data_IF_968026637780
#
_entry.id   IF_968026637780
#
_cell.length_a   1.000
_cell.length_b   1.000
_cell.length_c   1.000
_cell.angle_alpha   90.00
_cell.angle_beta   90.00
_cell.angle_gamma   90.00
#
_symmetry.space_group_name_H-M   'P 1'
#
loop_
_entity.id
_entity.type
_entity.pdbx_description
1 polymer ?
#
# COMPACT_ATOMS: atom_id res chain seq x y z
N UNK A 1 2.65 -1.99 12.78
CA UNK A 1 2.87 -1.71 11.42
C UNK A 1 1.57 -1.20 11.04
N UNK A 2 2.25 0.35 10.26
CA UNK A 2 1.02 0.85 9.74
C UNK A 2 1.72 1.44 7.99
N UNK A 3 0.08 1.48 7.18
CA UNK A 3 0.56 1.55 5.88
C UNK A 3 0.00 3.43 5.65
N UNK A 4 0.53 4.04 5.05
CA UNK A 4 -0.03 5.40 4.75
C UNK A 4 0.08 5.50 3.27
N UNK A 5 -0.97 6.00 2.61
CA UNK A 5 -0.81 6.47 1.08
C UNK A 5 -0.91 7.79 1.02
N UNK A 6 0.50 8.24 0.74
CA UNK A 6 0.49 9.82 0.63
C UNK A 6 0.36 10.24 -0.65
N UNK A 7 -0.31 11.48 -1.48
CA UNK A 7 -0.95 11.49 -1.95
C UNK A 7 -2.10 11.44 -2.51
N UNK A 8 -3.18 11.09 -1.52
CA UNK A 8 -4.22 10.28 -2.48
C UNK A 8 -5.05 10.97 -2.22
N UNK A 9 -4.72 12.38 -1.99
CA UNK A 9 -5.94 13.37 -2.21
C UNK A 9 -5.85 13.49 -4.05
N UNK A 10 -5.22 12.69 -4.84
CA UNK A 10 -5.01 13.14 -6.16
C UNK A 10 -5.61 12.15 -6.94
N UNK A 11 -6.00 10.97 -5.81
CA UNK A 11 -6.32 9.94 -6.47
C UNK A 11 -8.35 9.80 -6.41
N UNK A 12 -8.57 9.03 -7.51
CA UNK A 12 -10.59 9.15 -7.10
C UNK A 12 -10.67 8.06 -5.87
N UNK A 13 -12.04 8.06 -5.62
CA UNK A 13 -11.77 6.88 -4.18
C UNK A 13 -11.95 5.52 -5.03
N UNK A 14 -12.58 5.01 -6.08
CA UNK A 14 -12.00 3.95 -6.34
C UNK A 14 -10.01 3.52 -6.59
N UNK A 15 -9.84 4.15 -7.56
CA UNK A 15 -8.27 4.25 -7.43
C UNK A 15 -7.83 4.05 -6.02
N UNK A 16 -8.01 4.66 -5.01
CA UNK A 16 -7.78 4.83 -3.50
C UNK A 16 -8.06 3.19 -3.29
N UNK A 17 -8.80 2.88 -3.79
CA UNK A 17 -9.18 1.40 -2.52
C UNK A 17 -8.55 0.06 -3.63
N UNK A 18 -8.27 0.49 -4.96
CA UNK A 18 -7.34 -0.32 -5.41
C UNK A 18 -5.78 0.03 -5.13
N UNK A 19 -5.28 1.09 -5.05
CA UNK A 19 -4.07 1.37 -4.16
C UNK A 19 -3.77 0.69 -2.90
N UNK A 20 -5.22 0.47 -2.00
CA UNK A 20 -4.66 0.42 -0.55
C UNK A 20 -4.64 -1.18 -0.89
N UNK A 21 -5.46 -1.95 -1.34
CA UNK A 21 -5.65 -3.17 -1.65
C UNK A 21 -4.36 -4.07 -2.18
N UNK A 22 -3.78 -3.16 -3.53
CA UNK A 22 -2.38 -3.73 -3.89
C UNK A 22 -1.57 -4.13 -3.03
N UNK A 23 -1.51 -2.75 -2.39
CA UNK A 23 0.01 -2.47 -1.30
C UNK A 23 -0.55 -3.66 -0.05
N UNK A 24 -2.02 -3.96 0.40
CA UNK A 24 -1.93 -4.86 1.14
C UNK A 24 -1.60 -6.26 0.94
N UNK A 25 -0.89 -6.27 -0.09
CA UNK A 25 -0.82 -7.90 -1.22
C UNK A 25 -1.88 -8.48 -1.96
N UNK A 26 -3.17 -7.58 -2.02
CA UNK A 26 -4.21 -8.57 -2.97
C UNK A 26 -3.93 -8.31 -4.43
N UNK A 27 -4.41 -9.61 -4.97
CA UNK A 27 -4.06 -9.94 -6.59
C UNK A 27 -4.86 -8.78 -6.97
N UNK A 28 -5.07 -8.93 -8.30
CA UNK A 28 -5.83 -8.12 -9.43
C UNK A 28 -7.25 -8.75 -8.80
N UNK A 29 -7.29 -10.18 -9.36
CA UNK A 29 -8.09 -11.62 -9.09
C UNK A 29 -9.38 -10.76 -7.45
N UNK A 30 -8.29 -10.93 -6.62
CA UNK A 30 -9.00 -10.42 -5.27
C UNK A 30 -9.34 -9.36 -5.20
N UNK A 31 -9.16 -8.00 -5.79
CA UNK A 31 -9.27 -6.97 -5.64
C UNK A 31 -11.00 -6.77 -6.39
N UNK A 32 -10.98 -7.49 -7.63
CA UNK A 32 -11.72 -7.25 -8.51
C UNK A 32 -12.94 -8.01 -7.94
N UNK A 33 -12.94 -9.11 -7.15
CA UNK A 33 -14.02 -9.39 -6.12
C UNK A 33 -14.85 -8.64 -4.93
N UNK A 34 -13.52 -8.12 -4.68
CA UNK A 34 -13.91 -7.22 -3.38
C UNK A 34 -14.81 -6.26 -3.73
N UNK A 35 -14.62 -5.53 -4.59
CA UNK A 35 -15.05 -4.50 -5.51
C UNK A 35 -16.40 -5.18 -6.53
N UNK A 36 -15.97 -5.82 -6.68
CA UNK A 36 -17.35 -6.17 -7.32
C UNK A 36 -17.03 -5.71 -8.64
N UNK A 37 -15.98 -5.84 -9.59
CA UNK A 37 -15.86 -4.75 -11.38
C UNK A 37 -14.76 -5.89 -11.59
N UNK A 38 -14.82 -5.82 -12.88
CA UNK A 38 -13.78 -6.50 -13.90
C UNK A 38 -12.22 -6.58 -13.89
N UNK A 39 -11.23 -7.52 -13.26
CA UNK A 39 -9.92 -7.85 -13.43
C UNK A 39 -9.35 -6.42 -14.44
N UNK A 40 -9.71 -6.32 -15.82
CA UNK A 40 -9.31 -5.13 -16.17
C UNK A 40 -9.48 -3.86 -15.82
N UNK A 41 -10.66 -3.62 -15.07
CA UNK A 41 -10.96 -2.49 -14.62
C UNK A 41 -9.84 -2.31 -13.24
N UNK A 42 -9.59 -3.08 -12.89
CA UNK A 42 -8.56 -2.83 -11.67
C UNK A 42 -7.36 -2.69 -12.17
N UNK A 43 -6.72 -2.90 -13.12
CA UNK A 43 -5.35 -2.89 -13.78
C UNK A 43 -5.34 -1.20 -14.28
N UNK A 44 -6.55 -1.19 -14.98
CA UNK A 44 -6.79 0.26 -15.41
C UNK A 44 -6.98 1.64 -14.39
N UNK A 45 -7.34 1.25 -13.27
CA UNK A 45 -7.22 1.94 -11.86
C UNK A 45 -6.25 2.09 -11.12
N UNK A 46 -5.49 1.36 -11.42
CA UNK A 46 -3.91 1.12 -10.58
C UNK A 46 -3.44 1.96 -11.26
N UNK A 47 -2.96 1.85 -13.12
CA UNK A 47 -2.42 2.18 -13.54
C UNK A 47 -2.33 4.13 -13.58
N UNK A 48 -3.81 4.20 -13.56
CA UNK A 48 -3.95 5.57 -13.30
C UNK A 48 -3.76 6.35 -11.90
N UNK A 49 -3.69 5.56 -11.29
CA UNK A 49 -2.85 5.98 -9.85
C UNK A 49 -1.42 6.04 -9.96
N UNK A 50 -1.01 5.23 -10.03
CA UNK A 50 0.21 5.03 -10.56
C UNK A 50 0.89 6.43 -11.57
N UNK A 51 -0.07 6.70 -12.64
CA UNK A 51 0.55 8.13 -13.25
C UNK A 51 -0.14 9.35 -12.55
N UNK A 52 -0.90 9.18 -11.69
CA UNK A 52 -1.13 10.47 -10.96
C UNK A 52 0.00 10.92 -9.91
N UNK A 53 0.11 9.65 -9.34
CA UNK A 53 1.49 9.60 -8.36
C UNK A 53 1.35 9.71 -7.16
N UNK A 54 1.49 8.79 -6.48
CA UNK A 54 1.45 8.82 -5.02
C UNK A 54 2.76 8.12 -3.94
N UNK A 55 2.89 8.01 -2.20
CA UNK A 55 3.93 7.15 -2.36
C UNK A 55 3.33 6.53 -0.88
N UNK A 56 4.07 5.61 -1.10
CA UNK A 56 3.25 4.54 0.41
C UNK A 56 4.50 4.80 1.47
N UNK A 57 3.70 4.50 2.69
CA UNK A 57 4.93 4.72 3.80
C UNK A 57 4.69 3.76 4.55
N UNK A 58 5.35 3.33 5.02
CA UNK A 58 5.25 2.08 6.30
C UNK A 58 5.98 2.48 7.40
N UNK A 59 5.12 3.00 8.11
CA UNK A 59 5.28 3.12 9.78
C UNK A 59 5.54 1.70 10.37
N UNK A 60 6.66 1.60 11.10
CA UNK A 60 7.01 0.88 11.96
C UNK A 60 7.56 1.04 13.19
N UNK A 61 7.27 1.01 14.34
CA UNK A 61 7.53 1.07 15.55
C UNK A 61 9.32 0.72 15.72
N UNK A 62 9.96 0.62 16.21
CA UNK A 62 11.57 0.31 16.31
C UNK A 62 11.37 -0.42 17.43
N UNK A 63 10.80 -0.13 18.33
CA UNK A 63 10.96 -1.18 19.78
C UNK A 63 10.11 -2.17 19.35
N UNK A 64 9.22 -2.26 18.55
CA UNK A 64 8.69 -3.83 18.31
C UNK A 64 9.37 -4.73 17.64
N UNK A 65 9.92 -4.59 17.12
CA UNK A 65 11.26 -4.83 16.28
C UNK A 65 12.08 -5.45 16.63
N UNK A 66 12.36 -5.09 18.18
CA UNK A 66 13.88 -5.34 18.10
C UNK A 66 15.43 -4.72 17.55
N UNK A 67 14.75 -4.79 16.49
CA UNK A 67 16.01 -4.48 15.26
C UNK A 67 17.11 -4.06 15.70
N UNK A 68 16.40 -2.73 16.10
CA UNK A 68 17.11 -1.04 16.55
C UNK A 68 18.03 -1.34 17.81
N UNK A 69 17.55 -2.25 18.49
CA UNK A 69 17.86 -2.46 20.03
C UNK A 69 19.43 -1.83 20.18
N UNK A 70 19.78 -0.83 20.69
CA UNK A 70 21.14 -0.60 21.59
C UNK A 70 22.09 -1.32 21.86
N UNK A 71 21.25 -2.46 22.52
CA UNK A 71 22.33 -3.91 22.77
C UNK A 71 23.03 -4.72 21.97
N UNK A 72 21.66 -4.53 21.09
CA UNK A 72 22.25 -5.86 19.59
C UNK A 72 23.16 -4.64 18.77
N UNK A 73 22.97 -3.44 18.43
CA UNK A 73 23.78 -3.11 17.83
C UNK A 73 25.55 -3.00 17.64
N UNK A 74 25.73 -2.85 19.62
CA UNK A 74 26.66 -2.99 19.70
C UNK A 74 27.48 -3.84 19.57
N UNK A 75 27.21 -5.00 19.32
CA UNK A 75 27.75 -6.24 18.84
C UNK A 75 28.10 -6.52 17.99
N UNK A 76 27.65 -5.56 16.86
CA UNK A 76 28.70 -5.72 15.39
C UNK A 76 29.69 -4.83 15.47
#
# INVERSE_FOLDING_TARGET
>A
MQIEIRGAEKLSFRERQVVVLKEMGHSNEQIAKKLKINVSSVATLYNRAKSKGYQVVIVIPGDHLGLFDPGEEGED
#
